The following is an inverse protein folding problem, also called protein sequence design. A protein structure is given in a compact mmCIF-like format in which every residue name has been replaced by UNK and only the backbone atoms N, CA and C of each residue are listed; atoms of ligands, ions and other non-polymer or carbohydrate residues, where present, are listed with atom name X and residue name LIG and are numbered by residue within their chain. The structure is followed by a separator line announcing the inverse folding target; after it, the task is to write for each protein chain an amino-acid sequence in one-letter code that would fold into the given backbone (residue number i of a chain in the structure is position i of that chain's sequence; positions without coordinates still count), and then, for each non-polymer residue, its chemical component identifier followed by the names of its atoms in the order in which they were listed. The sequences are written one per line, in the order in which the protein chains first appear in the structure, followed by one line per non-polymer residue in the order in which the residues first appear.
data_IF_698335848660
#
_entry.id   IF_698335848660
#
_cell.length_a   1.000
_cell.length_b   1.000
_cell.length_c   1.000
_cell.angle_alpha   90.00
_cell.angle_beta   90.00
_cell.angle_gamma   90.00
#
_symmetry.space_group_name_H-M   'P 1'
#
loop_
_entity.id
_entity.type
_entity.pdbx_description
1 polymer ?
#
# COMPACT_ATOMS: atom_id res chain seq x y z
N UNK A 1 -17.29 26.83 -61.87
CA UNK A 1 -19.05 27.11 -61.32
C UNK A 1 -19.31 26.16 -60.34
N UNK A 2 -19.82 26.85 -59.57
CA UNK A 2 -20.41 25.79 -58.40
C UNK A 2 -20.04 25.27 -57.19
N UNK A 3 -20.44 26.41 -56.37
CA UNK A 3 -20.12 26.77 -54.76
C UNK A 3 -21.51 25.60 -54.09
N UNK A 4 -20.60 24.52 -53.37
CA UNK A 4 -21.27 24.32 -52.19
C UNK A 4 -20.96 24.67 -50.77
N UNK A 5 -22.02 25.65 -49.78
CA UNK A 5 -21.74 26.35 -48.48
C UNK A 5 -22.18 25.56 -47.65
N UNK A 6 -21.37 25.05 -46.21
CA UNK A 6 -22.09 24.25 -45.42
C UNK A 6 -22.51 25.14 -44.17
N UNK A 7 -23.17 25.11 -43.44
CA UNK A 7 -23.71 26.18 -42.43
C UNK A 7 -23.26 26.57 -41.38
N UNK A 8 -22.46 27.37 -40.58
CA UNK A 8 -21.62 27.30 -39.58
C UNK A 8 -22.82 28.02 -38.62
N UNK A 9 -22.75 27.19 -37.32
CA UNK A 9 -23.21 26.97 -35.98
C UNK A 9 -22.99 28.28 -35.26
N UNK A 10 -23.32 29.38 -35.08
CA UNK A 10 -23.35 30.22 -34.28
C UNK A 10 -23.57 30.31 -32.67
N UNK A 11 -22.99 30.41 -32.10
CA UNK A 11 -23.12 30.67 -30.83
C UNK A 11 -23.84 31.23 -30.02
N UNK A 12 -24.89 31.55 -29.38
CA UNK A 12 -25.61 32.62 -28.67
C UNK A 12 -25.11 32.29 -27.54
N UNK A 13 -24.80 33.39 -27.01
CA UNK A 13 -24.12 33.90 -25.47
C UNK A 13 -25.78 34.62 -24.89
N UNK A 14 -26.25 33.91 -24.23
CA UNK A 14 -27.82 34.43 -23.23
C UNK A 14 -26.99 34.38 -22.00
N UNK A 15 -26.85 35.68 -21.34
CA UNK A 15 -26.66 36.18 -20.17
C UNK A 15 -28.31 35.77 -19.65
N UNK A 16 -28.26 35.23 -18.01
CA UNK A 16 -29.41 34.78 -17.77
C UNK A 16 -29.02 34.51 -16.11
N UNK A 17 -28.77 35.76 -15.30
CA UNK A 17 -28.87 35.83 -13.85
C UNK A 17 -30.22 34.62 -13.18
N UNK A 18 -29.60 34.21 -12.29
CA UNK A 18 -30.93 33.60 -11.41
C UNK A 18 -30.25 33.04 -10.33
N UNK A 19 -30.66 33.88 -8.92
CA UNK A 19 -30.08 33.78 -7.80
C UNK A 19 -30.82 32.01 -7.15
N UNK A 20 -29.92 31.59 -6.76
CA UNK A 20 -30.24 30.44 -6.04
C UNK A 20 -29.54 30.32 -4.49
N UNK A 21 -30.09 30.62 -3.57
CA UNK A 21 -29.43 29.98 -1.95
C UNK A 21 -28.84 29.50 -1.66
N UNK A 22 -27.62 29.26 -1.09
CA UNK A 22 -26.79 28.32 -0.77
C UNK A 22 -27.11 28.65 0.75
N UNK A 23 -27.63 27.09 1.44
CA UNK A 23 -27.59 26.94 2.26
C UNK A 23 -26.10 26.44 3.62
N UNK A 24 -25.90 27.76 4.36
CA UNK A 24 -25.22 27.74 5.69
C UNK A 24 -25.11 26.02 5.91
N UNK A 25 -24.20 25.12 6.08
CA UNK A 25 -23.84 23.73 6.91
C UNK A 25 -22.74 24.25 7.97
N UNK A 26 -23.34 24.59 9.02
CA UNK A 26 -22.94 24.48 10.57
C UNK A 26 -22.64 23.04 10.25
N UNK A 27 -21.28 22.60 10.35
CA UNK A 27 -20.92 21.15 11.22
C UNK A 27 -20.86 21.07 12.48
N UNK A 28 -21.69 20.52 13.47
CA UNK A 28 -21.42 20.00 14.92
C UNK A 28 -20.73 18.86 15.08
N UNK A 29 -19.61 19.04 15.37
CA UNK A 29 -18.73 17.53 15.79
C UNK A 29 -19.43 17.33 17.01
N UNK A 30 -20.49 16.36 17.58
CA UNK A 30 -20.85 15.90 19.01
C UNK A 30 -19.86 14.09 18.74
N UNK A 31 -18.70 14.31 19.33
CA UNK A 31 -18.69 12.72 19.59
C UNK A 31 -19.04 12.31 21.12
N UNK A 32 -19.73 11.27 20.58
CA UNK A 32 -20.51 9.97 21.40
C UNK A 32 -19.87 9.27 21.21
N UNK A 33 -19.10 8.96 22.46
CA UNK A 33 -18.35 6.82 22.55
C UNK A 33 -18.66 6.43 23.84
N UNK A 34 -19.50 5.08 23.48
CA UNK A 34 -20.27 4.32 24.65
C UNK A 34 -21.30 4.36 25.87
N UNK A 35 -22.66 3.76 25.65
CA UNK A 35 -22.46 3.05 26.53
C UNK A 35 -22.86 1.87 26.23
N UNK A 36 -22.64 0.55 27.39
CA UNK A 36 -22.86 -0.54 27.45
C UNK A 36 -24.00 -0.56 28.61
N UNK A 37 -25.61 -1.03 28.86
CA UNK A 37 -26.16 -0.92 29.86
C UNK A 37 -27.29 -1.20 29.74
N UNK A 38 -27.75 -3.19 29.64
CA UNK A 38 -29.02 -3.38 29.82
C UNK A 38 -29.41 -3.02 30.64
N UNK A 39 -30.91 -2.52 31.27
CA UNK A 39 -32.02 -2.37 31.89
C UNK A 39 -33.14 -2.69 31.88
N UNK A 40 -33.85 -3.17 32.32
CA UNK A 40 -35.32 -3.80 32.49
C UNK A 40 -36.20 -2.76 32.53
N UNK A 41 -37.46 -2.23 31.97
CA UNK A 41 -38.64 -2.56 32.06
C UNK A 41 -39.19 -1.07 33.36
N UNK A 42 -39.91 0.09 32.59
CA UNK A 42 -41.33 0.26 33.06
C UNK A 42 -41.47 1.40 33.77
N UNK A 43 -42.54 2.39 33.01
CA UNK A 43 -43.24 3.52 33.31
C UNK A 43 -43.29 4.97 33.54
N UNK A 44 -43.32 6.05 32.77
CA UNK A 44 -43.82 7.58 32.30
C UNK A 44 -43.53 8.34 33.71
N UNK A 45 -43.27 9.59 32.77
CA UNK A 45 -43.80 10.71 33.04
C UNK A 45 -43.48 11.57 34.49
N UNK A 46 -41.87 12.70 34.26
CA UNK A 46 -42.62 13.84 34.77
C UNK A 46 -41.20 14.41 34.58
N UNK A 47 -41.48 16.19 34.17
CA UNK A 47 -40.74 17.21 34.70
C UNK A 47 -40.63 17.97 35.53
N UNK A 48 -39.05 17.76 36.18
CA UNK A 48 -39.29 19.00 37.76
C UNK A 48 -38.30 19.76 37.09
N UNK A 49 -38.82 21.26 37.05
CA UNK A 49 -37.80 22.25 37.01
C UNK A 49 -37.59 22.89 38.46
N UNK A 50 -35.97 23.21 38.94
CA UNK A 50 -35.22 23.88 39.89
C UNK A 50 -35.08 24.63 39.92
N UNK A 51 -35.53 26.01 40.69
CA UNK A 51 -35.94 27.15 40.66
C UNK A 51 -34.06 27.37 41.45
N UNK A 52 -33.11 28.63 41.18
CA UNK A 52 -31.96 28.67 41.86
C UNK A 52 -32.63 30.23 42.83
N UNK A 53 -32.10 29.71 43.77
CA UNK A 53 -32.12 30.66 45.21
C UNK A 53 -30.57 32.34 45.51
N UNK A 54 -30.78 33.07 45.54
CA UNK A 54 -29.88 33.81 45.71
C UNK A 54 -29.11 33.99 47.30
N UNK A 55 -27.86 33.93 47.17
CA UNK A 55 -27.25 34.00 48.61
C UNK A 55 -25.87 34.24 47.94
N UNK A 56 -24.98 35.08 48.22
CA UNK A 56 -24.48 36.50 48.90
C UNK A 56 -23.05 36.91 47.82
N UNK A 57 -23.61 38.12 47.71
CA UNK A 57 -22.00 39.06 47.50
C UNK A 57 -21.89 39.09 49.17
N UNK A 58 -20.34 39.10 48.82
CA UNK A 58 -19.48 39.65 50.44
C UNK A 58 -18.30 38.85 50.72
N UNK A 59 -17.51 38.25 49.84
CA UNK A 59 -16.07 37.83 50.14
C UNK A 59 -14.79 38.07 48.89
N UNK A 60 -15.00 38.89 48.67
CA UNK A 60 -14.56 39.05 47.51
C UNK A 60 -13.29 40.58 47.32
N UNK A 61 -12.31 40.74 48.75
CA UNK A 61 -11.33 41.73 48.70
C UNK A 61 -10.62 41.06 49.68
N UNK A 62 -9.71 40.31 49.45
CA UNK A 62 -8.42 40.47 50.55
C UNK A 62 -6.70 39.74 50.29
N UNK A 63 -6.90 38.92 48.71
CA UNK A 63 -5.34 37.83 49.14
C UNK A 63 -5.37 38.12 47.38
N UNK A 64 -4.14 39.12 47.07
CA UNK A 64 -3.72 38.92 45.67
C UNK A 64 -3.50 38.13 45.47
N UNK A 65 -2.14 37.41 46.65
CA UNK A 65 -0.99 36.08 46.41
C UNK A 65 -1.51 35.04 45.84
N UNK A 66 -2.85 34.53 46.10
CA UNK A 66 -3.31 33.74 45.33
C UNK A 66 -3.49 33.32 43.87
N UNK A 67 -3.75 34.38 43.16
CA UNK A 67 -3.65 34.42 41.97
C UNK A 67 -2.57 34.42 41.00
N UNK A 68 -1.22 35.16 41.83
CA UNK A 68 -0.15 34.74 40.60
C UNK A 68 -0.19 33.05 40.76
N UNK A 69 -0.42 33.03 41.86
CA UNK A 69 0.35 31.11 42.09
C UNK A 69 -0.87 30.56 41.17
N UNK A 70 -2.04 30.47 41.12
CA UNK A 70 -2.75 30.00 40.36
C UNK A 70 -2.79 30.33 38.73
N UNK A 71 -2.25 31.26 38.46
CA UNK A 71 -1.99 32.25 37.18
C UNK A 71 -0.81 31.22 36.78
N UNK A 72 0.46 31.10 37.01
CA UNK A 72 1.36 30.35 36.98
C UNK A 72 1.47 28.99 36.92
N UNK A 73 0.61 28.11 37.61
CA UNK A 73 0.28 26.82 37.00
C UNK A 73 -0.66 26.59 36.55
N UNK A 74 -1.81 27.46 36.06
CA UNK A 74 -2.73 27.57 34.68
C UNK A 74 -1.58 27.77 33.41
N UNK A 75 -0.37 28.40 33.06
CA UNK A 75 0.46 28.33 32.44
C UNK A 75 1.56 27.46 32.23
N UNK A 76 1.89 26.84 33.05
CA UNK A 76 2.65 25.44 33.30
C UNK A 76 1.67 24.33 32.56
N UNK A 77 0.36 24.18 32.85
CA UNK A 77 -0.34 23.20 32.87
C UNK A 77 -0.67 23.57 31.55
N UNK A 78 -1.01 24.18 30.83
CA UNK A 78 -1.72 24.85 29.13
C UNK A 78 -0.14 25.01 28.59
N UNK A 79 0.72 25.50 28.76
CA UNK A 79 2.15 24.84 28.50
C UNK A 79 2.78 23.61 27.97
N UNK A 80 1.70 22.24 28.49
CA UNK A 80 2.09 20.87 28.32
C UNK A 80 1.10 20.21 27.72
N UNK A 81 0.29 21.08 27.21
CA UNK A 81 -0.77 20.24 26.04
C UNK A 81 -1.10 20.99 24.85
N UNK A 82 0.23 21.36 24.67
CA UNK A 82 0.54 21.73 22.82
C UNK A 82 1.57 20.87 22.41
N UNK A 83 0.76 20.40 21.11
CA UNK A 83 2.22 19.02 20.48
C UNK A 83 2.30 17.87 20.77
N UNK A 84 1.34 16.69 21.10
CA UNK A 84 1.67 15.35 20.55
C UNK A 84 0.15 15.47 19.24
N UNK A 85 0.55 16.45 18.31
CA UNK A 85 0.44 15.62 17.09
C UNK A 85 1.03 14.36 16.99
N UNK A 86 0.56 13.26 16.70
CA UNK A 86 1.66 11.97 16.54
C UNK A 86 2.19 12.23 15.09
N UNK A 87 3.34 12.21 16.05
CA UNK A 87 4.21 12.02 14.49
C UNK A 87 4.22 10.56 14.30
N UNK A 88 4.03 10.63 13.34
CA UNK A 88 3.15 8.94 13.10
C UNK A 88 4.75 8.38 13.01
N UNK A 89 4.89 7.48 13.83
CA UNK A 89 5.58 6.26 14.04
C UNK A 89 5.74 5.79 13.02
N UNK A 90 7.53 6.09 11.94
CA UNK A 90 8.17 5.52 11.09
C UNK A 90 7.47 3.92 11.07
N UNK A 91 6.42 3.35 10.73
CA UNK A 91 6.23 2.23 10.78
C UNK A 91 7.43 0.96 11.34
N UNK A 92 7.53 0.56 12.12
CA UNK A 92 8.45 -0.16 12.91
C UNK A 92 8.71 -1.29 12.02
N UNK A 93 9.50 -1.40 11.67
CA UNK A 93 9.57 -2.39 10.22
C UNK A 93 10.19 -3.60 11.54
N UNK A 94 9.02 -4.68 10.78
CA UNK A 94 9.33 -6.09 11.70
C UNK A 94 10.67 -6.38 11.70
N UNK A 95 11.29 -6.95 13.24
CA UNK A 95 12.09 -6.76 13.19
C UNK A 95 12.52 -8.84 12.26
N UNK A 96 13.94 -9.01 11.50
CA UNK A 96 14.03 -9.87 11.10
C UNK A 96 13.76 -11.36 11.51
N UNK A 97 12.82 -11.71 11.83
CA UNK A 97 12.29 -12.86 12.78
C UNK A 97 10.61 -12.97 12.97
N UNK A 98 10.29 -11.57 12.73
CA UNK A 98 8.72 -11.30 12.53
C UNK A 98 8.61 -11.34 11.53
N UNK A 99 8.93 -11.63 10.81
CA UNK A 99 8.42 -11.64 9.39
C UNK A 99 7.52 -13.02 9.04
N UNK A 100 6.37 -12.77 8.50
CA UNK A 100 5.45 -14.38 8.54
C UNK A 100 5.87 -15.27 7.20
N UNK A 101 6.80 -14.82 6.19
CA UNK A 101 7.11 -15.27 5.23
C UNK A 101 8.66 -15.96 5.39
N UNK A 102 9.00 -17.23 4.75
CA UNK A 102 10.17 -17.42 4.41
C UNK A 102 10.27 -17.09 3.04
N UNK A 103 11.80 -17.13 2.20
CA UNK A 103 12.11 -17.63 1.14
C UNK A 103 11.40 -18.49 0.10
N UNK A 104 11.51 -18.17 -1.20
CA UNK A 104 10.80 -18.92 -1.93
C UNK A 104 11.57 -20.15 -2.68
N UNK A 105 12.77 -20.61 -1.52
CA UNK A 105 14.06 -21.37 -2.20
C UNK A 105 14.41 -21.80 -1.17
N UNK A 106 14.69 -23.35 -1.16
CA UNK A 106 15.53 -24.16 -0.05
C UNK A 106 16.53 -23.61 0.14
N UNK A 107 17.72 -23.48 -0.70
CA UNK A 107 18.78 -23.42 -0.94
C UNK A 107 19.50 -21.75 -0.52
N UNK A 108 20.44 -21.53 0.06
CA UNK A 108 21.13 -20.03 0.25
C UNK A 108 21.27 -19.57 -1.27
N UNK A 109 20.91 -18.61 -1.26
CA UNK A 109 21.27 -17.60 -2.40
C UNK A 109 22.84 -17.50 -3.13
N UNK A 110 22.96 -17.59 -4.31
CA UNK A 110 24.44 -17.93 -4.92
C UNK A 110 24.40 -17.81 -5.96
N UNK A 111 25.45 -17.60 -6.85
CA UNK A 111 25.73 -17.59 -8.15
C UNK A 111 25.71 -19.58 -8.59
N UNK A 112 25.76 -20.64 -8.42
CA UNK A 112 24.83 -21.99 -8.55
C UNK A 112 23.43 -22.09 -8.12
N UNK A 113 22.98 -21.31 -7.41
CA UNK A 113 21.78 -21.59 -6.96
C UNK A 113 20.53 -20.14 -7.48
N UNK A 114 20.15 -19.17 -6.89
CA UNK A 114 19.48 -18.00 -7.12
C UNK A 114 19.75 -16.80 -6.79
N UNK A 115 19.34 -15.60 -7.78
CA UNK A 115 20.12 -14.46 -6.67
C UNK A 115 19.04 -13.41 -7.32
N UNK A 116 19.24 -12.42 -6.37
CA UNK A 116 18.09 -11.15 -6.43
C UNK A 116 18.40 -10.67 -8.00
N UNK A 117 17.13 -10.11 -8.91
CA UNK A 117 17.62 -9.43 -9.90
C UNK A 117 16.96 -7.73 -10.04
N UNK A 118 15.89 -8.01 -9.27
CA UNK A 118 14.70 -6.58 -9.19
C UNK A 118 13.90 -7.18 -8.25
N UNK A 119 13.69 -5.65 -7.54
CA UNK A 119 13.29 -5.21 -6.48
C UNK A 119 11.74 -4.97 -6.60
N UNK A 120 11.29 -4.79 -5.59
CA UNK A 120 9.81 -4.34 -5.31
C UNK A 120 10.35 -2.70 -5.59
N UNK A 121 8.95 -2.11 -6.30
CA UNK A 121 8.97 -0.72 -6.61
C UNK A 121 9.54 -0.17 -7.92
N UNK A 122 9.51 1.41 -7.40
CA UNK A 122 9.90 2.39 -8.41
C UNK A 122 11.40 2.10 -9.15
N UNK A 123 11.70 0.85 -9.67
CA UNK A 123 12.58 0.47 -10.22
C UNK A 123 13.00 1.60 -11.51
N UNK A 124 14.16 1.95 -12.18
CA UNK A 124 14.37 2.07 -13.32
C UNK A 124 13.98 1.36 -14.46
N UNK A 125 13.82 0.10 -14.57
CA UNK A 125 13.11 -0.58 -15.26
C UNK A 125 11.69 -0.65 -15.58
N UNK A 126 11.41 -0.55 -14.38
CA UNK A 126 9.93 -0.55 -14.18
C UNK A 126 9.32 0.94 -14.33
N UNK A 127 9.54 2.01 -14.15
CA UNK A 127 9.95 3.18 -15.08
C UNK A 127 9.91 3.45 -16.32
N UNK A 128 10.84 2.25 -16.72
CA UNK A 128 10.36 2.60 -18.81
C UNK A 128 9.99 1.63 -18.85
N UNK A 129 9.28 0.65 -18.46
CA UNK A 129 8.07 -0.02 -18.79
C UNK A 129 6.98 0.01 -18.49
N UNK A 130 6.77 1.21 -17.94
CA UNK A 130 5.22 1.42 -16.59
C UNK A 130 4.24 1.65 -17.66
N UNK A 131 3.93 1.83 -18.73
CA UNK A 131 3.10 1.81 -19.82
C UNK A 131 2.98 0.47 -20.73
N UNK A 132 3.28 -0.50 -20.12
CA UNK A 132 3.36 -1.72 -20.95
C UNK A 132 3.44 -2.65 -19.70
N UNK A 133 4.71 -3.35 -19.44
CA UNK A 133 4.89 -4.37 -18.46
C UNK A 133 3.94 -3.98 -16.99
N UNK A 134 3.85 -3.11 -16.83
CA UNK A 134 3.93 -2.70 -15.51
C UNK A 134 2.84 -2.14 -15.48
N UNK A 135 2.20 -1.75 -16.38
CA UNK A 135 0.78 -0.80 -16.48
C UNK A 135 -0.57 -1.26 -15.40
N UNK A 136 -0.21 -2.56 -15.02
CA UNK A 136 -1.36 -2.90 -14.15
C UNK A 136 -0.97 -2.23 -12.55
N UNK A 137 0.40 -2.26 -12.10
CA UNK A 137 0.74 -1.88 -10.86
C UNK A 137 0.90 -0.43 -10.72
N UNK A 138 0.22 0.01 -11.55
CA UNK A 138 0.73 2.00 -11.55
C UNK A 138 2.02 2.02 -12.09
N UNK A 139 2.70 1.21 -12.76
CA UNK A 139 3.83 1.71 -13.34
C UNK A 139 5.34 1.21 -12.33
N UNK A 140 4.90 0.77 -11.40
CA UNK A 140 5.96 0.03 -10.23
C UNK A 140 6.32 -1.73 -10.74
N UNK A 141 7.32 -1.72 -10.17
CA UNK A 141 7.52 -3.77 -9.58
C UNK A 141 6.92 -3.78 -9.26
N UNK A 142 5.53 -4.67 -8.78
CA UNK A 142 4.84 -5.10 -7.68
C UNK A 142 5.09 -6.56 -7.34
N UNK A 143 6.03 -6.74 -7.82
CA UNK A 143 7.08 -7.76 -7.05
C UNK A 143 8.48 -7.86 -6.79
N UNK A 144 8.72 -9.34 -6.40
CA UNK A 144 10.20 -9.35 -6.62
C UNK A 144 10.87 -10.59 -7.82
N UNK A 145 11.92 -10.14 -8.68
CA UNK A 145 11.67 -11.12 -9.14
C UNK A 145 14.24 -11.97 -8.76
N UNK A 146 13.50 -12.76 -8.69
CA UNK A 146 15.14 -14.36 -8.19
C UNK A 146 15.10 -14.31 -9.91
N UNK A 147 16.49 -14.61 -9.82
CA UNK A 147 16.79 -15.28 -11.34
C UNK A 147 17.03 -16.76 -10.72
N UNK A 148 17.22 -17.91 -11.02
CA UNK A 148 17.27 -19.09 -10.99
C UNK A 148 17.40 -19.94 -12.42
N UNK A 149 17.83 -21.36 -12.40
CA UNK A 149 17.64 -21.71 -13.71
C UNK A 149 16.28 -22.76 -13.99
N UNK A 150 15.89 -22.36 -14.92
CA UNK A 150 14.53 -23.14 -15.43
C UNK A 150 14.27 -24.64 -14.92
N UNK A 151 13.62 -25.33 -14.31
CA UNK A 151 13.70 -26.25 -13.42
C UNK A 151 13.74 -26.46 -11.78
N UNK A 152 14.32 -24.99 -11.12
CA UNK A 152 14.81 -25.11 -10.42
C UNK A 152 13.31 -24.95 -9.38
N UNK A 153 13.17 -25.53 -8.25
CA UNK A 153 11.92 -25.81 -7.39
C UNK A 153 12.10 -24.84 -6.74
N UNK A 154 10.14 -24.54 -6.79
CA UNK A 154 9.88 -23.29 -5.83
C UNK A 154 9.28 -24.15 -4.69
N UNK A 155 9.28 -23.26 -3.50
CA UNK A 155 8.87 -23.62 -2.38
C UNK A 155 7.60 -22.37 -2.13
N UNK A 156 6.65 -22.89 -1.31
CA UNK A 156 5.49 -22.17 -0.79
C UNK A 156 6.67 -21.31 0.58
N UNK A 157 6.46 -19.62 0.73
CA UNK A 157 6.84 -19.20 1.58
C UNK A 157 5.87 -18.91 2.52
N UNK A 158 4.91 -19.88 2.78
CA UNK A 158 4.15 -19.84 4.02
C UNK A 158 3.21 -20.72 4.22
N UNK A 159 2.81 -21.38 4.93
CA UNK A 159 1.16 -22.37 5.02
C UNK A 159 0.42 -21.46 4.25
N UNK A 160 -0.38 -22.71 3.50
CA UNK A 160 -1.62 -21.46 2.97
C UNK A 160 -2.60 -22.78 2.63
N UNK A 161 -3.41 -22.48 1.17
CA UNK A 161 -4.21 -22.67 0.78
C UNK A 161 -4.37 -22.71 -0.81
N UNK A 162 -3.92 -23.59 -1.81
CA UNK A 162 -3.91 -23.24 -3.38
C UNK A 162 -4.95 -22.54 -3.93
N UNK A 163 -4.92 -21.31 -3.83
CA UNK A 163 -6.79 -20.36 -4.36
C UNK A 163 -6.74 -20.64 -6.70
N UNK A 164 -5.54 -20.59 -6.81
CA UNK A 164 -5.37 -20.52 -8.82
C UNK A 164 -4.20 -21.27 -8.87
N UNK A 165 -4.56 -22.08 -9.85
CA UNK A 165 -3.60 -22.35 -11.13
C UNK A 165 -3.84 -22.03 -12.25
N UNK A 166 -2.61 -21.55 -12.98
CA UNK A 166 -2.51 -20.77 -14.14
C UNK A 166 -4.03 -19.75 -14.49
N UNK A 167 -4.00 -18.79 -13.86
CA UNK A 167 -4.60 -17.76 -13.85
C UNK A 167 -3.99 -16.77 -14.33
N UNK A 168 -4.46 -16.46 -15.36
CA UNK A 168 -2.80 -15.87 -16.31
C UNK A 168 -3.36 -14.56 -16.40
N UNK A 169 -4.91 -14.08 -15.74
CA UNK A 169 -5.70 -12.72 -16.15
C UNK A 169 -4.71 -12.04 -14.62
N UNK A 170 -4.47 -12.55 -13.89
CA UNK A 170 -3.25 -12.08 -12.64
C UNK A 170 -2.07 -11.49 -13.47
N UNK A 171 -1.34 -12.15 -14.34
CA UNK A 171 -0.51 -11.72 -14.94
C UNK A 171 0.56 -12.81 -14.88
N UNK A 172 1.82 -12.64 -15.16
CA UNK A 172 3.22 -13.30 -14.88
C UNK A 172 2.91 -14.31 -16.01
N UNK A 173 2.60 -14.78 -17.48
CA UNK A 173 2.89 -15.79 -18.30
C UNK A 173 3.82 -16.65 -18.57
N UNK A 174 4.46 -17.56 -18.77
CA UNK A 174 3.06 -18.80 -19.08
C UNK A 174 2.14 -19.58 -18.30
N UNK A 175 3.10 -20.13 -16.80
CA UNK A 175 2.34 -19.97 -15.82
C UNK A 175 2.09 -19.48 -14.50
N UNK A 176 1.28 -19.68 -13.43
CA UNK A 176 1.52 -19.36 -12.16
C UNK A 176 0.63 -19.83 -11.02
N UNK A 177 0.99 -19.72 -10.19
CA UNK A 177 0.57 -19.98 -8.91
C UNK A 177 -0.07 -19.23 -7.50
N UNK A 178 -1.38 -19.16 -7.25
CA UNK A 178 -1.82 -18.15 -6.00
C UNK A 178 -2.09 -18.94 -5.32
N UNK A 179 -1.26 -18.74 -3.25
CA UNK A 179 -1.97 -19.49 -2.23
C UNK A 179 -2.38 -18.37 -0.94
N UNK A 180 -3.14 -18.92 -1.00
CA UNK A 180 -3.86 -17.65 0.35
C UNK A 180 -3.30 -18.05 1.56
N UNK A 181 -2.78 -17.35 2.41
CA UNK A 181 -2.41 -17.50 3.89
C UNK A 181 -3.62 -17.46 4.69
N UNK A 182 -3.16 -18.22 5.92
CA UNK A 182 -4.36 -17.57 7.20
C UNK A 182 -4.20 -16.11 7.68
N UNK A 183 -2.86 -15.32 7.60
CA UNK A 183 -2.96 -14.07 7.76
C UNK A 183 -3.41 -12.77 7.09
N UNK A 184 -4.02 -13.05 5.81
CA UNK A 184 -4.67 -12.16 4.72
C UNK A 184 -3.91 -12.05 3.84
N UNK A 185 -3.20 -12.53 3.53
CA UNK A 185 -2.13 -12.33 2.47
C UNK A 185 -2.09 -13.47 1.90
N UNK A 186 -1.82 -13.11 0.01
CA UNK A 186 -1.89 -14.09 -1.05
C UNK A 186 -0.12 -14.38 -1.38
N UNK A 187 0.54 -15.29 -1.31
CA UNK A 187 1.44 -15.13 -2.79
C UNK A 187 0.95 -15.58 -4.13
N UNK A 188 1.94 -14.98 -5.12
CA UNK A 188 1.77 -14.96 -6.32
C UNK A 188 3.33 -15.48 -6.66
N UNK A 189 3.27 -16.45 -7.11
CA UNK A 189 4.26 -17.07 -8.21
C UNK A 189 3.70 -17.46 -9.71
N UNK A 190 5.06 -16.16 -10.66
CA UNK A 190 4.44 -16.21 -11.69
C UNK A 190 6.09 -16.59 -12.94
N UNK A 191 5.62 -16.49 -13.99
CA UNK A 191 7.16 -16.96 -15.24
C UNK A 191 7.29 -18.76 -14.45
N UNK A 192 6.28 -19.27 -14.04
CA UNK A 192 6.14 -20.93 -13.75
C UNK A 192 6.96 -21.73 -14.93
N UNK A 193 7.44 -22.72 -14.96
CA UNK A 193 7.96 -23.31 -16.40
C UNK A 193 6.86 -24.67 -16.94
N UNK A 194 6.03 -25.12 -15.86
CA UNK A 194 4.68 -25.82 -16.13
C UNK A 194 4.07 -25.33 -15.48
N UNK A 195 2.60 -26.05 -15.83
CA UNK A 195 1.62 -25.75 -14.72
C UNK A 195 1.96 -26.35 -13.91
N UNK A 196 1.40 -25.71 -12.50
CA UNK A 196 2.06 -26.41 -10.95
C UNK A 196 0.99 -27.32 -11.41
N UNK A 197 1.32 -29.22 -10.60
CA UNK A 197 1.07 -30.13 -10.39
C UNK A 197 0.17 -30.03 -9.15
N UNK A 198 -0.70 -28.87 -8.55
CA UNK A 198 -1.34 -29.00 -7.66
C UNK A 198 -2.93 -28.43 -7.96
N UNK A 199 -4.28 -28.79 -6.74
CA UNK A 199 -5.33 -28.43 -7.29
C UNK A 199 -5.97 -27.23 -6.20
N UNK A 200 -6.89 -26.24 -7.26
CA UNK A 200 -7.47 -25.05 -5.96
C UNK A 200 -8.01 -25.85 -4.99
N UNK A 201 -7.79 -25.23 -3.68
CA UNK A 201 -8.67 -25.94 -2.43
C UNK A 201 -7.16 -27.00 -1.63
N UNK A 202 -6.26 -27.36 -1.73
CA UNK A 202 -5.24 -28.04 -1.19
C UNK A 202 -4.17 -27.45 -0.30
N UNK A 203 -3.72 -28.02 0.50
CA UNK A 203 -3.36 -27.71 1.55
C UNK A 203 -1.64 -26.82 1.49
N UNK A 204 -0.73 -26.43 1.48
CA UNK A 204 0.71 -26.68 1.29
C UNK A 204 1.21 -26.27 2.77
N UNK A 205 2.29 -26.62 2.82
CA UNK A 205 3.32 -26.32 4.30
C UNK A 205 3.95 -24.96 3.31
N UNK A 206 4.77 -24.45 4.80
CA UNK A 206 5.86 -23.50 4.00
C UNK A 206 7.16 -24.59 3.91
N UNK A 207 7.78 -24.72 2.71
CA UNK A 207 9.04 -25.41 2.28
C UNK A 207 8.32 -26.47 1.52
N UNK A 208 7.39 -26.75 1.00
CA UNK A 208 6.30 -27.64 0.18
C UNK A 208 7.23 -27.17 -1.35
N UNK A 209 7.65 -28.48 -2.12
CA UNK A 209 7.46 -27.69 -3.21
C UNK A 209 6.58 -27.52 -4.35
N UNK A 210 5.96 -26.75 -4.87
CA UNK A 210 4.40 -25.89 -5.37
C UNK A 210 5.02 -25.77 -6.63
N UNK A 211 6.46 -25.46 -7.27
CA UNK A 211 6.04 -25.38 -8.93
C UNK A 211 7.84 -25.52 -9.13
N UNK A 212 8.21 -24.57 -10.61
CA UNK A 212 9.35 -24.63 -10.82
C UNK A 212 9.73 -23.21 -11.48
N UNK A 213 11.05 -22.95 -11.36
CA UNK A 213 10.98 -21.76 -12.06
C UNK A 213 11.04 -21.92 -13.37
N UNK A 214 10.52 -20.95 -14.46
CA UNK A 214 10.31 -20.64 -15.89
C UNK A 214 11.38 -19.38 -16.22
N UNK A 215 10.74 -19.20 -17.48
CA UNK A 215 11.06 -18.03 -17.89
C UNK A 215 10.12 -17.75 -19.02
N UNK A 216 9.70 -16.31 -18.75
CA UNK A 216 8.41 -15.62 -19.45
C UNK A 216 8.62 -15.64 -21.12
N UNK A 217 10.02 -15.66 -21.63
CA UNK A 217 9.56 -16.37 -22.95
C UNK A 217 9.89 -17.32 -23.15
N UNK A 218 9.46 -18.52 -22.31
CA UNK A 218 9.35 -19.76 -22.72
C UNK A 218 10.78 -20.34 -22.77
N UNK A 219 12.14 -20.05 -22.84
CA UNK A 219 13.14 -20.40 -23.81
C UNK A 219 14.25 -21.02 -23.12
N UNK A 220 13.97 -20.66 -21.83
CA UNK A 220 15.06 -20.96 -20.34
C UNK A 220 16.19 -20.57 -21.06
N UNK A 221 16.40 -19.61 -21.60
CA UNK A 221 17.91 -19.25 -22.17
C UNK A 221 17.99 -17.10 -22.00
N UNK A 222 16.84 -16.73 -22.29
CA UNK A 222 16.80 -15.46 -22.28
C UNK A 222 16.99 -15.01 -20.49
N UNK A 223 15.75 -14.99 -19.84
CA UNK A 223 15.75 -14.72 -18.58
C UNK A 223 15.12 -15.25 -17.63
N UNK A 224 15.50 -16.69 -17.21
CA UNK A 224 14.73 -17.58 -16.13
C UNK A 224 14.61 -16.85 -14.93
N UNK A 225 13.52 -16.69 -14.19
CA UNK A 225 13.31 -16.10 -13.19
C UNK A 225 12.03 -16.82 -12.65
N UNK A 226 12.03 -16.72 -11.29
CA UNK A 226 10.42 -16.34 -10.40
C UNK A 226 10.03 -15.16 -10.17
N UNK A 227 8.87 -15.01 -10.40
CA UNK A 227 8.45 -13.47 -10.25
C UNK A 227 7.36 -13.79 -8.76
N UNK A 228 7.81 -12.98 -7.54
CA UNK A 228 7.32 -13.56 -6.78
C UNK A 228 6.55 -11.80 -6.15
N UNK A 229 5.12 -12.17 -6.09
CA UNK A 229 4.56 -11.20 -4.93
C UNK A 229 3.50 -11.74 -3.78
N UNK A 230 3.64 -10.30 -3.35
CA UNK A 230 2.85 -10.69 -1.93
C UNK A 230 1.14 -9.90 -1.77
N UNK A 231 -0.10 -10.18 -2.04
CA UNK A 231 -1.42 -9.99 -2.55
C UNK A 231 -2.24 -9.88 -1.35
N UNK A 232 -3.44 -9.16 -1.03
CA UNK A 232 -4.42 -9.02 -0.48
C UNK A 232 -5.32 -10.46 -0.47
N UNK A 233 -5.43 -11.25 0.30
CA UNK A 233 -5.83 -12.85 -0.35
C UNK A 233 -7.39 -12.69 -0.43
N UNK A 234 -8.15 -13.30 -1.31
CA UNK A 234 -9.64 -13.50 -1.84
C UNK A 234 -9.55 -11.99 -2.63
N UNK A 235 -8.86 -10.85 -3.05
CA UNK A 235 -9.49 -10.02 -4.20
C UNK A 235 -8.48 -9.95 -4.73
N UNK A 236 -7.09 -9.87 -4.45
CA UNK A 236 -5.94 -10.15 -5.18
C UNK A 236 -5.82 -8.56 -6.03
N UNK A 237 -6.27 -7.28 -5.60
CA UNK A 237 -5.98 -5.83 -6.29
C UNK A 237 -5.18 -5.19 -5.17
N UNK A 238 -4.60 -5.70 -4.61
CA UNK A 238 -3.42 -4.90 -4.20
C UNK A 238 -2.22 -5.74 -3.88
N UNK A 239 -1.20 -5.21 -3.78
CA UNK A 239 0.06 -5.78 -3.70
C UNK A 239 1.01 -5.35 -3.13
N UNK A 240 2.20 -5.48 -1.93
CA UNK A 240 2.43 -5.23 -0.70
C UNK A 240 3.99 -5.78 -1.12
N UNK A 241 4.79 -4.94 -0.81
CA UNK A 241 6.27 -4.86 -1.04
C UNK A 241 6.57 -5.98 -0.13
N UNK A 242 7.28 -7.27 -0.39
CA UNK A 242 7.73 -8.57 -0.07
C UNK A 242 8.62 -8.59 1.20
N UNK A 243 9.92 -7.75 0.64
CA UNK A 243 10.56 -7.38 1.64
C UNK A 243 9.87 -7.05 2.85
N UNK A 244 9.15 -6.21 2.55
CA UNK A 244 8.91 -6.26 4.69
C UNK A 244 7.63 -7.69 5.02
N UNK A 245 7.61 -8.47 4.56
CA UNK A 245 6.85 -9.43 4.77
C UNK A 245 7.46 -10.83 4.47
N UNK A 246 8.84 -11.02 4.20
CA UNK A 246 9.83 -11.99 3.97
C UNK A 246 10.88 -12.25 4.71
N UNK A 247 11.09 -13.04 5.87
CA UNK A 247 12.14 -12.96 6.68
C UNK A 247 13.77 -13.38 5.48
N UNK A 248 14.34 -12.02 5.42
CA UNK A 248 15.50 -12.31 4.81
C UNK A 248 16.53 -10.72 4.84
N UNK A 249 17.93 -11.31 4.83
CA UNK A 249 18.64 -10.23 4.81
C UNK A 249 18.56 -9.61 3.01
N UNK A 250 17.70 -8.82 3.32
CA UNK A 250 17.31 -8.11 1.88
C UNK A 250 18.18 -6.96 1.17
N UNK A 251 19.42 -6.48 2.37
CA UNK A 251 20.09 -5.17 1.80
C UNK A 251 21.53 -6.23 1.40
N UNK A 252 21.68 -7.66 1.79
CA UNK A 252 22.89 -8.39 1.19
C UNK A 252 22.38 -8.91 0.14
N UNK A 253 21.04 -9.53 -0.12
CA UNK A 253 20.40 -10.00 -0.99
C UNK A 253 20.50 -8.74 -2.36
N UNK A 254 20.34 -7.91 -2.04
CA UNK A 254 20.56 -6.44 -3.24
C UNK A 254 22.03 -6.24 -3.67
N UNK A 255 22.50 -5.88 -2.73
CA UNK A 255 24.33 -5.86 -2.79
C UNK A 255 24.71 -6.98 -3.93
N UNK A 256 24.45 -8.24 -3.82
CA UNK A 256 24.91 -9.23 -4.10
C UNK A 256 24.77 -9.81 -5.78
N UNK A 257 23.28 -9.18 -5.86
CA UNK A 257 22.29 -9.74 -7.06
C UNK A 257 22.78 -9.21 -8.04
N UNK A 258 22.41 -10.09 -9.30
CA UNK A 258 22.77 -10.19 -10.70
C UNK A 258 22.14 -8.56 -11.19
N UNK A 259 21.02 -8.28 -10.82
CA UNK A 259 20.48 -7.03 -10.91
C UNK A 259 21.06 -5.60 -10.29
N UNK A 260 21.42 -4.40 -10.88
CA UNK A 260 21.81 -3.42 -9.79
C UNK A 260 20.44 -2.99 -9.36
N UNK A 261 21.05 -2.24 -8.38
CA UNK A 261 19.98 -1.27 -7.43
C UNK A 261 19.74 -0.10 -7.98
N UNK A 262 18.92 0.23 -8.69
CA UNK A 262 18.43 1.72 -9.11
C UNK A 262 17.14 1.82 -9.21
N UNK A 263 16.92 2.99 -8.10
CA UNK A 263 14.93 3.85 -8.72
C UNK A 263 15.15 4.59 -9.58
N UNK A 264 14.26 4.96 -10.44
CA UNK A 264 13.93 6.51 -11.36
C UNK A 264 13.90 7.37 -9.68
N UNK A 265 14.05 8.24 -10.17
CA UNK A 265 13.51 9.82 -9.67
C UNK A 265 12.69 10.86 -10.15
N UNK A 266 11.67 11.40 -9.34
CA UNK A 266 11.34 12.45 -9.65
C UNK A 266 12.44 13.75 -9.33
N UNK A 267 13.00 14.29 -10.07
CA UNK A 267 14.00 15.33 -9.52
C UNK A 267 13.64 16.80 -9.06
N UNK A 268 12.13 16.86 -8.42
CA UNK A 268 11.57 17.96 -8.09
C UNK A 268 11.49 17.06 -6.22
N UNK A 269 11.45 16.00 -6.37
CA UNK A 269 11.65 14.94 -4.85
C UNK A 269 12.37 13.81 -5.10
N UNK A 270 13.33 14.42 -5.46
CA UNK A 270 14.85 13.41 -5.60
C UNK A 270 15.22 12.41 -4.49
N UNK A 271 14.32 12.18 -2.92
CA UNK A 271 14.55 11.37 -1.84
C UNK A 271 13.37 10.64 -2.50
N UNK A 272 12.49 10.99 -2.41
CA UNK A 272 11.29 9.69 -2.52
C UNK A 272 11.38 8.81 -3.30
N UNK A 273 10.84 7.71 -2.67
CA UNK A 273 11.09 5.99 -2.71
C UNK A 273 12.35 5.54 -3.53
N UNK A 274 13.53 6.51 -3.01
CA UNK A 274 15.33 5.61 -3.36
C UNK A 274 15.63 4.69 -2.16
N UNK A 275 14.72 4.03 -1.50
CA UNK A 275 14.81 2.65 -0.46
C UNK A 275 14.43 1.24 -1.06
N UNK A 276 15.37 0.18 -0.46
CA UNK A 276 14.15 -1.04 -0.48
C UNK A 276 12.70 -0.77 0.02
N UNK A 277 12.90 -0.38 1.36
CA UNK A 277 11.05 -0.07 2.38
C UNK A 277 10.79 1.03 1.75
N UNK A 278 11.20 1.95 1.85
CA UNK A 278 10.30 3.08 1.29
C UNK A 278 10.21 2.79 -0.01
N UNK A 279 8.70 1.98 -0.75
CA UNK A 279 8.09 2.09 -1.91
C UNK A 279 6.88 2.23 -1.35
N UNK A 280 5.98 2.70 -2.32
CA UNK A 280 4.44 2.66 -1.93
C UNK A 280 4.46 1.09 -2.45
N UNK A 281 2.74 1.40 -1.98
CA UNK A 281 2.16 -0.34 -1.77
C UNK A 281 1.21 0.01 -3.63
N UNK A 282 1.12 -0.89 -3.76
CA UNK A 282 0.42 -1.04 -5.34
C UNK A 282 -0.83 -1.40 -5.11
N UNK A 283 -2.18 -0.48 -5.73
CA UNK A 283 -3.42 -1.04 -6.00
C UNK A 283 -3.32 -1.30 -8.00
N UNK A 284 -3.58 -2.33 -7.70
CA UNK A 284 -4.03 -3.15 -9.63
C UNK A 284 -4.94 -1.89 -10.18
N UNK A 285 -4.59 -1.57 -11.19
CA UNK A 285 -5.24 -0.60 -12.33
C UNK A 285 -5.38 0.65 -12.10
N UNK A 286 -4.95 1.07 -10.77
CA UNK A 286 -4.86 2.50 -10.27
C UNK A 286 -4.22 3.36 -10.61
N UNK A 287 -4.46 4.57 -10.85
CA UNK A 287 -3.66 5.39 -11.31
C UNK A 287 -2.13 5.40 -11.30
N UNK A 288 -1.34 5.40 -11.89
CA UNK A 288 -0.05 5.79 -12.24
C UNK A 288 0.73 6.33 -11.41
N UNK A 289 1.70 5.71 -10.54
CA UNK A 289 2.01 6.58 -9.41
C UNK A 289 3.93 7.38 -10.52
N UNK A 290 4.47 6.94 -11.04
CA UNK A 290 5.97 7.08 -11.21
C UNK A 290 5.93 7.86 -12.67
N UNK A 291 4.65 8.77 -13.19
CA UNK A 291 4.58 9.65 -13.91
C UNK A 291 5.07 11.10 -13.66
N UNK A 292 6.39 11.15 -13.83
CA UNK A 292 7.25 12.47 -12.84
C UNK A 292 7.16 13.96 -14.10
N UNK A 293 7.10 15.02 -14.23
CA UNK A 293 7.17 15.47 -15.22
C UNK A 293 8.80 15.87 -15.05
N UNK A 294 9.26 15.93 -13.90
CA UNK A 294 11.22 15.83 -14.54
C UNK A 294 11.88 14.82 -14.11
N UNK A 295 12.12 13.42 -14.72
CA UNK A 295 12.23 12.30 -14.44
C UNK A 295 13.50 12.06 -14.82
N UNK A 296 14.64 11.13 -13.57
CA UNK A 296 15.46 10.34 -13.82
C UNK A 296 15.35 9.08 -14.04
N UNK A 297 15.70 7.98 -14.90
CA UNK A 297 16.08 8.20 -16.29
C UNK A 297 15.79 9.49 -17.10
N UNK A 298 15.89 10.41 -17.96
CA UNK A 298 15.28 11.38 -18.81
C UNK A 298 14.39 10.65 -19.74
N UNK A 299 13.19 11.43 -19.78
CA UNK A 299 12.19 10.94 -21.05
C UNK A 299 12.15 11.87 -22.67
N UNK A 300 13.66 11.76 -23.29
CA UNK A 300 13.46 12.14 -23.90
C UNK A 300 12.48 12.31 -25.66
N UNK A 301 11.74 13.24 -25.59
CA UNK A 301 10.79 13.03 -26.66
C UNK A 301 9.09 12.68 -26.00
N UNK A 302 9.18 13.28 -24.54
CA UNK A 302 7.67 13.13 -24.17
C UNK A 302 7.33 14.80 -24.03
#
# INVERSE_FOLDING_TARGET
MRKCSGPVIRAALRNRKTDIDAPQFTIIIVHNLFWRGLIVEGRTSKYIGISEFWVANGFLRSQPKIWITAFIIIVLFAGLLFTQEGMAQPAQGLQPGDRPFRLPFADPPGPSTWLLVQVYGNTTGAFRQRTSTYNAGQGLHFGVDLSAACGYPVVAIGDGVVSKVDALQHGSAPHNLMIDHPNGYASFYGHLLETPALTPGQEVKAGDVVAKVGDPDETCTSRPHLHLEIRNAGQYNHAYNPLALIDADWDTLALNGAGGLSFARDLDAPRKWQGLYDQPEVDFWGLRLNDYDDPWPPEWGR
#
